data_IF_354476628473
#
_entry.id   IF_354476628473
#
_cell.length_a   1.000
_cell.length_b   1.000
_cell.length_c   1.000
_cell.angle_alpha   90.00
_cell.angle_beta   90.00
_cell.angle_gamma   90.00
#
_symmetry.space_group_name_H-M   'P 1'
#
loop_
_entity.id
_entity.type
_entity.pdbx_description
1 polymer ?
#
# COMPACT_ATOMS: atom_id res chain seq x y z
N UNK A 1 -14.28 -15.54 -9.53
CA UNK A 1 -12.86 -14.69 -9.49
C UNK A 1 -12.45 -14.35 -8.44
N UNK A 2 -11.20 -14.80 -7.77
CA UNK A 2 -10.73 -14.79 -6.71
C UNK A 2 -9.31 -13.80 -6.89
N UNK A 3 -9.54 -12.48 -6.20
CA UNK A 3 -7.94 -11.79 -6.33
C UNK A 3 -7.04 -12.68 -5.44
N UNK A 4 -5.78 -12.84 -6.12
CA UNK A 4 -4.50 -13.53 -5.09
C UNK A 4 -3.91 -12.73 -5.43
N UNK A 5 -2.52 -12.57 -4.42
CA UNK A 5 -1.08 -11.70 -4.42
C UNK A 5 -0.09 -12.61 -5.38
N UNK A 6 1.29 -11.91 -4.98
CA UNK A 6 2.12 -12.61 -5.66
C UNK A 6 2.73 -13.85 -4.91
N UNK A 7 2.30 -13.98 -3.21
CA UNK A 7 2.92 -14.42 -2.75
C UNK A 7 2.22 -15.39 -2.23
N UNK A 8 3.07 -16.60 -1.85
CA UNK A 8 2.31 -17.68 -1.41
C UNK A 8 2.12 -17.72 0.34
N UNK A 9 0.84 -17.12 0.62
CA UNK A 9 0.88 -16.54 1.98
C UNK A 9 0.60 -16.98 3.35
N UNK A 10 0.76 -18.47 2.90
CA UNK A 10 0.39 -20.04 3.98
C UNK A 10 2.26 -20.11 4.55
N UNK A 11 3.01 -20.76 3.23
CA UNK A 11 3.77 -20.88 3.10
C UNK A 11 4.70 -19.72 4.54
N UNK A 12 4.91 -18.43 3.95
CA UNK A 12 5.45 -17.44 4.05
C UNK A 12 5.45 -16.40 4.99
N UNK A 13 3.75 -16.83 5.72
CA UNK A 13 3.22 -16.08 6.70
C UNK A 13 4.01 -16.76 8.25
N UNK A 14 4.83 -17.59 8.24
CA UNK A 14 5.15 -18.52 9.18
C UNK A 14 6.66 -17.52 9.50
N UNK A 15 7.61 -17.36 8.07
CA UNK A 15 8.99 -16.88 8.12
C UNK A 15 9.17 -15.39 8.32
N UNK A 16 7.69 -14.56 7.64
CA UNK A 16 8.04 -13.58 7.76
C UNK A 16 7.26 -12.97 9.56
N UNK A 17 7.85 -12.12 9.67
CA UNK A 17 7.00 -10.71 10.99
C UNK A 17 5.90 -10.30 11.10
N UNK A 18 6.12 -10.10 9.82
CA UNK A 18 4.56 -8.97 9.30
C UNK A 18 4.53 -9.45 7.73
N UNK A 19 3.20 -9.58 7.15
CA UNK A 19 3.27 -9.85 5.88
C UNK A 19 1.44 -8.93 5.39
N UNK A 20 1.57 -8.51 4.49
CA UNK A 20 0.13 -7.52 4.13
C UNK A 20 -0.36 -8.59 3.44
N UNK A 21 -1.79 -8.96 3.50
CA UNK A 21 -3.02 -9.56 2.51
C UNK A 21 -3.39 -9.49 1.34
N UNK A 22 -4.19 -10.22 0.67
CA UNK A 22 -4.27 -9.60 -0.67
C UNK A 22 -5.42 -10.39 -0.19
N UNK A 23 -7.14 -9.83 -0.66
CA UNK A 23 -6.95 -8.59 -0.52
C UNK A 23 -7.02 -7.72 0.54
N UNK A 24 -6.56 -6.34 0.18
CA UNK A 24 -6.67 -5.65 1.49
C UNK A 24 -5.69 -4.86 2.01
N UNK A 25 -4.60 -5.07 1.41
CA UNK A 25 -3.06 -4.97 1.53
C UNK A 25 -2.99 -3.79 1.08
N UNK A 26 -1.92 -3.71 -0.17
CA UNK A 26 -1.27 -2.39 -0.52
C UNK A 26 -2.42 -1.84 -1.25
N UNK A 27 -3.28 -1.98 -1.84
CA UNK A 27 -4.09 -1.10 -2.81
C UNK A 27 -4.85 -0.29 -2.03
N UNK A 28 -5.20 -0.48 -0.68
CA UNK A 28 -5.85 0.87 -0.09
C UNK A 28 -4.87 2.07 0.14
N UNK A 29 -3.91 1.49 0.53
CA UNK A 29 -2.73 2.24 0.70
C UNK A 29 -1.85 2.95 -0.69
N UNK A 30 -2.10 2.76 -1.62
CA UNK A 30 -2.09 3.55 -3.04
C UNK A 30 -2.81 4.93 -3.29
N UNK A 31 -3.98 4.28 -2.88
CA UNK A 31 -5.37 5.40 -3.05
C UNK A 31 -5.06 6.65 -1.79
N UNK A 32 -4.97 6.04 -0.46
CA UNK A 32 -4.33 6.82 0.88
C UNK A 32 -3.49 7.62 0.16
N UNK A 33 -1.68 7.28 -0.78
CA UNK A 33 -0.82 8.00 -0.44
C UNK A 33 -1.08 9.17 -1.85
N UNK A 34 -1.92 8.35 -2.92
CA UNK A 34 -2.40 9.65 -3.98
C UNK A 34 -2.98 10.62 -3.31
N UNK A 35 -3.94 10.87 -2.18
CA UNK A 35 -4.75 12.18 -1.77
C UNK A 35 -3.98 12.70 -1.02
N UNK A 36 -2.87 12.04 -0.29
CA UNK A 36 -1.76 12.65 0.86
C UNK A 36 -1.26 13.82 -0.48
N UNK A 37 -0.57 12.77 -1.03
CA UNK A 37 0.26 13.49 -2.22
C UNK A 37 0.15 14.76 -2.50
N UNK A 38 -1.45 14.59 -3.33
CA UNK A 38 -2.40 16.01 -3.76
C UNK A 38 -2.21 16.74 -3.03
N UNK A 39 -2.72 16.42 -1.50
CA UNK A 39 -2.59 17.70 -0.52
C UNK A 39 -1.20 18.25 0.12
N UNK A 40 0.11 17.41 0.00
CA UNK A 40 1.05 18.10 0.18
C UNK A 40 1.54 18.70 -0.91
N UNK A 41 1.01 18.87 -2.19
CA UNK A 41 1.52 19.48 -3.35
C UNK A 41 0.52 20.69 -3.68
N UNK A 42 -0.55 20.72 -2.59
CA UNK A 42 -1.62 21.72 -2.93
C UNK A 42 -0.68 22.52 -1.46
N UNK A 43 -0.49 22.19 -0.78
CA UNK A 43 -0.03 23.24 0.52
C UNK A 43 1.65 23.42 0.42
N UNK A 44 1.99 22.99 -1.08
CA UNK A 44 3.40 23.51 -1.59
C UNK A 44 4.97 22.96 -0.66
N UNK A 45 4.52 21.99 -0.15
CA UNK A 45 5.37 21.68 1.19
C UNK A 45 6.38 20.60 0.72
N UNK A 46 6.00 20.20 -0.70
CA UNK A 46 7.23 19.21 -1.42
C UNK A 46 7.97 19.97 -2.02
N UNK A 47 7.30 20.58 -2.84
CA UNK A 47 7.60 21.95 -4.52
C UNK A 47 7.68 23.23 -3.61
N UNK A 48 8.13 23.71 -2.71
CA UNK A 48 8.58 25.49 -2.63
C UNK A 48 9.07 26.02 -3.90
N UNK A 49 8.86 27.26 -4.32
CA UNK A 49 9.11 28.13 -5.30
C UNK A 49 10.69 28.36 -5.37
#
# INVERSE_FOLDING_TARGET
YKLVGDVDFDSVKKKASWITPVPGGVGPMTVAMLMKNTLLAAKKSIYPE
#
